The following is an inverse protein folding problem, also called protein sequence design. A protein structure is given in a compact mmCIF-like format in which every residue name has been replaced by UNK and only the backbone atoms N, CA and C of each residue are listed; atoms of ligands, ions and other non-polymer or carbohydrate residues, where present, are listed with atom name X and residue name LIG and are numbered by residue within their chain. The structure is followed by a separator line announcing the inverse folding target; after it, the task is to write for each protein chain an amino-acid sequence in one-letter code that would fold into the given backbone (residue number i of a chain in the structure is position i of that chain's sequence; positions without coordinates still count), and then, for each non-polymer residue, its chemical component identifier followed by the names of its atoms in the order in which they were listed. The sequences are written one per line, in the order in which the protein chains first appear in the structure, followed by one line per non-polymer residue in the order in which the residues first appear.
data_IF_700187692606
#
_entry.id   IF_700187692606
#
_cell.length_a   1.000
_cell.length_b   1.000
_cell.length_c   1.000
_cell.angle_alpha   90.00
_cell.angle_beta   90.00
_cell.angle_gamma   90.00
#
_symmetry.space_group_name_H-M   'P 1'
#
loop_
_entity.id
_entity.type
_entity.pdbx_description
1 polymer ?
#
# COMPACT_ATOMS: atom_id res chain seq x y z
N UNK A 1 -12.35 -5.11 -31.16
CA UNK A 1 -12.54 -3.75 -30.45
C UNK A 1 -12.08 -3.82 -29.23
N UNK A 2 -10.69 -4.42 -28.11
CA UNK A 2 -10.57 -5.01 -27.56
C UNK A 2 -9.68 -4.03 -26.20
N UNK A 3 -10.11 -4.30 -24.84
CA UNK A 3 -9.39 -3.95 -23.64
C UNK A 3 -8.23 -2.76 -23.57
N UNK A 4 -9.75 -1.41 -24.42
CA UNK A 4 -9.36 -0.42 -24.89
C UNK A 4 -8.61 1.30 -23.95
N UNK A 5 -7.69 0.70 -22.78
CA UNK A 5 -7.36 2.09 -22.15
C UNK A 5 -5.85 2.50 -22.40
N UNK A 6 -5.37 3.82 -21.94
CA UNK A 6 -4.20 4.45 -22.63
C UNK A 6 -3.42 3.58 -22.27
N UNK A 7 -1.98 3.73 -22.78
CA UNK A 7 -0.80 3.17 -22.60
C UNK A 7 0.05 4.09 -21.57
N UNK A 8 -0.39 5.16 -21.17
CA UNK A 8 0.42 6.27 -20.13
C UNK A 8 -0.78 6.92 -19.72
N UNK A 9 -0.72 6.72 -18.16
CA UNK A 9 -1.61 7.99 -17.83
C UNK A 9 -1.06 8.87 -17.10
N UNK A 10 -1.71 10.17 -16.75
CA UNK A 10 -1.45 11.44 -15.56
C UNK A 10 -2.50 10.95 -14.41
N UNK A 11 -2.13 10.78 -13.11
CA UNK A 11 -3.01 11.56 -12.51
C UNK A 11 -2.50 11.67 -10.63
N UNK A 12 -3.60 12.33 -9.96
CA UNK A 12 -3.32 12.24 -8.46
C UNK A 12 -3.55 11.24 -7.93
N UNK A 13 -2.66 10.71 -6.65
CA UNK A 13 -2.78 9.26 -6.41
C UNK A 13 -4.27 9.29 -5.93
N UNK A 14 -5.36 8.32 -6.07
CA UNK A 14 -6.40 7.93 -5.30
C UNK A 14 -6.15 7.05 -3.86
N UNK A 15 -5.40 6.58 -3.89
CA UNK A 15 -5.12 5.31 -2.73
C UNK A 15 -2.93 5.67 -2.49
N UNK A 16 -2.53 5.79 -1.31
CA UNK A 16 -1.67 5.88 -0.64
C UNK A 16 -0.87 3.99 -0.90
N UNK A 17 -1.33 3.49 -1.41
CA UNK A 17 -0.99 2.21 -1.45
C UNK A 17 0.01 1.49 -2.45
N UNK A 18 -0.28 2.36 -3.94
CA UNK A 18 0.69 1.44 -5.23
C UNK A 18 2.27 2.11 -4.60
N UNK A 19 3.06 0.87 -4.87
CA UNK A 19 4.70 0.97 -5.06
C UNK A 19 4.94 1.56 -5.95
N UNK A 20 5.65 2.46 -6.08
CA UNK A 20 6.86 2.89 -7.18
C UNK A 20 7.81 2.02 -7.79
N UNK A 21 7.48 1.92 -9.51
CA UNK A 21 8.05 0.31 -10.29
C UNK A 21 9.22 0.84 -10.76
N UNK A 22 10.11 2.04 -10.50
CA UNK A 22 11.41 1.84 -10.18
C UNK A 22 12.36 1.38 -9.24
N UNK A 23 13.24 0.78 -10.08
CA UNK A 23 13.67 -0.46 -9.56
C UNK A 23 14.36 0.30 -8.02
N UNK A 24 15.44 1.20 -7.91
CA UNK A 24 15.32 1.70 -6.40
C UNK A 24 14.30 1.78 -5.43
N UNK A 25 13.39 2.84 -5.96
CA UNK A 25 11.77 2.45 -5.04
C UNK A 25 11.27 1.40 -4.38
N UNK A 26 11.25 0.67 -6.09
CA UNK A 26 11.10 -0.59 -5.80
C UNK A 26 11.33 -1.46 -4.68
N UNK A 27 13.02 -1.30 -4.21
CA UNK A 27 13.50 -2.07 -3.39
C UNK A 27 13.43 -1.38 -2.01
N UNK A 28 13.50 -0.02 -2.01
CA UNK A 28 13.06 0.57 -1.06
C UNK A 28 11.38 0.50 -0.22
N UNK A 29 10.43 -0.26 -1.14
CA UNK A 29 8.97 -0.44 -0.84
C UNK A 29 8.41 1.44 -0.94
N UNK A 30 8.85 2.15 -1.75
CA UNK A 30 8.73 3.28 -1.35
C UNK A 30 7.40 3.69 -2.34
N UNK A 31 6.36 3.71 -1.26
CA UNK A 31 4.89 3.93 -2.01
C UNK A 31 4.58 5.34 -2.57
N UNK A 32 4.14 5.58 -3.37
CA UNK A 32 2.99 7.03 -3.79
C UNK A 32 1.94 7.45 -2.81
N UNK A 33 1.89 8.39 -2.07
CA UNK A 33 1.14 8.89 -1.02
C UNK A 33 -0.23 9.11 -1.84
N UNK A 34 -1.28 8.89 -0.99
CA UNK A 34 -2.58 9.79 -1.67
C UNK A 34 -2.38 11.28 -1.87
N UNK A 35 -2.83 11.72 -2.88
CA UNK A 35 -2.57 13.18 -3.77
C UNK A 35 -1.88 13.10 -4.06
N UNK A 36 -0.32 12.13 -4.62
CA UNK A 36 0.68 12.41 -4.99
C UNK A 36 0.30 12.21 -6.63
N UNK A 37 1.31 13.28 -7.22
CA UNK A 37 1.11 13.46 -8.84
C UNK A 37 2.23 12.12 -9.47
N UNK A 38 1.59 11.08 -10.14
CA UNK A 38 1.83 10.05 -10.29
C UNK A 38 1.18 10.00 -11.89
N UNK A 39 2.63 8.92 -12.73
CA UNK A 39 2.48 8.20 -14.34
C UNK A 39 2.47 6.65 -14.08
N UNK A 40 1.28 6.79 -14.85
CA UNK A 40 1.40 5.06 -15.16
C UNK A 40 1.70 4.68 -16.45
N UNK A 41 2.02 3.16 -16.39
CA UNK A 41 2.24 2.50 -17.50
C UNK A 41 1.37 1.34 -17.89
N UNK A 42 0.84 1.22 -19.06
CA UNK A 42 0.04 0.04 -18.92
C UNK A 42 0.34 -1.34 -19.12
N UNK A 43 0.68 -2.00 -18.52
CA UNK A 43 1.68 -3.27 -18.56
C UNK A 43 0.61 -4.52 -18.67
N UNK A 44 0.96 -5.68 -19.49
CA UNK A 44 0.24 -6.87 -19.23
C UNK A 44 0.54 -7.62 -18.48
N UNK A 45 0.16 -8.08 -17.10
CA UNK A 45 0.64 -9.11 -15.92
C UNK A 45 -0.07 -10.69 -17.13
N UNK A 46 1.39 -11.32 -17.36
CA UNK A 46 1.49 -12.69 -17.75
C UNK A 46 2.16 -14.09 -16.68
N UNK A 47 1.59 -14.52 -16.19
CA UNK A 47 2.08 -15.94 -15.61
C UNK A 47 1.67 -17.28 -16.21
N UNK A 48 1.18 -17.60 -17.36
CA UNK A 48 0.78 -18.47 -18.11
C UNK A 48 -0.56 -19.38 -17.66
N UNK A 49 -1.11 -18.57 -16.77
CA UNK A 49 -2.47 -19.22 -16.16
C UNK A 49 -3.32 -17.96 -16.36
N UNK A 50 -2.86 -16.66 -15.67
CA UNK A 50 -4.02 -15.82 -15.70
C UNK A 50 -2.77 -14.34 -16.53
N UNK A 51 -3.78 -13.98 -17.79
CA UNK A 51 -3.17 -12.60 -18.52
C UNK A 51 -4.29 -11.66 -18.30
N UNK A 52 -3.37 -10.23 -17.32
CA UNK A 52 -4.48 -9.44 -17.14
C UNK A 52 -3.83 -7.84 -16.84
N UNK A 53 -4.23 -6.92 -17.65
CA UNK A 53 -4.21 -5.04 -17.81
C UNK A 53 -3.41 -4.81 -16.78
N UNK A 54 -2.29 -4.20 -15.90
CA UNK A 54 -2.75 -3.21 -14.70
C UNK A 54 -1.70 -2.37 -15.17
N UNK A 55 -2.00 -1.13 -14.18
CA UNK A 55 -1.62 -0.10 -14.58
C UNK A 55 -0.11 0.26 -13.88
N UNK A 56 1.17 0.16 -14.13
CA UNK A 56 2.69 0.32 -13.42
C UNK A 56 2.76 1.57 -13.43
N UNK A 57 2.89 1.89 -11.82
CA UNK A 57 2.66 3.13 -11.43
C UNK A 57 4.10 3.75 -10.94
N UNK A 58 4.65 4.72 -11.01
CA UNK A 58 6.06 5.85 -10.59
C UNK A 58 5.50 6.84 -10.40
N UNK A 59 6.22 7.49 -9.13
CA UNK A 59 6.43 8.71 -8.61
C UNK A 59 6.67 9.64 -9.91
N UNK A 60 6.26 10.89 -10.13
CA UNK A 60 6.42 12.04 -11.00
C UNK A 60 8.17 11.94 -11.04
N UNK A 61 8.69 12.35 -9.98
CA UNK A 61 10.30 12.28 -10.20
C UNK A 61 11.08 11.21 -10.65
N UNK A 62 10.13 10.27 -11.19
CA UNK A 62 10.38 8.98 -11.43
C UNK A 62 10.35 8.31 -12.72
N UNK A 63 9.70 9.17 -13.14
CA UNK A 63 9.18 9.11 -14.88
C UNK A 63 10.42 9.03 -15.94
N UNK A 64 10.56 7.90 -16.63
CA UNK A 64 11.60 7.86 -17.53
C UNK A 64 11.11 8.98 -18.90
N UNK A 65 12.68 9.23 -19.57
CA UNK A 65 12.54 9.89 -20.87
C UNK A 65 11.49 8.89 -22.11
N UNK A 66 11.98 7.34 -21.62
CA UNK A 66 10.58 7.13 -22.44
C UNK A 66 9.01 7.04 -22.29
N UNK A 67 8.81 6.96 -21.03
CA UNK A 67 7.52 7.42 -20.39
C UNK A 67 7.35 8.64 -21.32
N UNK A 68 7.92 10.22 -20.85
CA UNK A 68 7.70 11.51 -21.78
C UNK A 68 7.26 11.27 -22.86
N UNK A 69 8.78 10.72 -23.76
CA UNK A 69 8.52 10.56 -25.11
C UNK A 69 7.19 9.88 -25.51
N UNK A 70 6.90 8.52 -24.97
CA UNK A 70 5.65 7.92 -25.58
C UNK A 70 4.13 8.55 -25.13
N UNK A 71 4.62 9.80 -24.36
CA UNK A 71 3.13 10.44 -23.88
C UNK A 71 2.85 11.53 -25.03
N UNK A 72 4.14 12.25 -25.10
CA UNK A 72 4.42 13.11 -26.57
C UNK A 72 3.94 12.32 -27.63
N UNK A 73 4.58 11.73 -28.19
CA UNK A 73 3.63 10.46 -29.48
C UNK A 73 2.43 10.70 -29.50
N UNK A 74 1.36 9.81 -27.80
CA UNK A 74 0.58 9.90 -28.35
C UNK A 74 -0.23 11.30 -28.05
N UNK A 75 0.41 12.63 -28.16
CA UNK A 75 -0.46 13.60 -27.68
C UNK A 75 -0.08 14.78 -28.70
N UNK A 76 0.76 14.01 -30.08
CA UNK A 76 1.31 15.09 -31.07
C UNK A 76 2.04 16.15 -30.60
N UNK A 77 2.81 15.90 -29.26
CA UNK A 77 3.71 17.01 -28.38
C UNK A 77 2.39 17.84 -27.34
N UNK A 78 1.27 18.21 -27.58
CA UNK A 78 0.60 18.62 -27.04
C UNK A 78 0.15 18.45 -25.30
N UNK A 79 0.40 18.89 -24.57
CA UNK A 79 0.61 18.26 -23.09
C UNK A 79 -0.84 18.23 -22.38
N UNK A 80 -2.14 18.98 -23.15
CA UNK A 80 -3.23 18.86 -22.75
C UNK A 80 -3.99 17.85 -23.16
N UNK A 81 -3.60 17.27 -24.07
CA UNK A 81 -4.23 15.66 -24.64
C UNK A 81 -3.56 14.69 -24.10
N UNK A 82 -3.30 15.03 -22.84
CA UNK A 82 -2.31 13.59 -22.24
C UNK A 82 -3.34 13.15 -21.08
N UNK A 83 -3.34 11.89 -21.02
CA UNK A 83 -4.58 11.01 -20.66
C UNK A 83 -4.32 11.23 -19.05
N UNK A 84 -5.43 12.22 -18.80
CA UNK A 84 -5.81 12.87 -16.93
C UNK A 84 -4.80 14.21 -16.76
N UNK A 85 -5.11 14.85 -17.54
CA UNK A 85 -3.93 16.21 -17.56
C UNK A 85 -4.86 17.44 -16.72
N UNK A 86 -6.66 16.73 -17.45
CA UNK A 86 -7.40 17.55 -17.27
C UNK A 86 -8.20 18.03 -15.72
N UNK A 87 -7.54 17.06 -14.95
CA UNK A 87 -7.94 16.65 -13.42
C UNK A 87 -6.35 16.90 -12.60
N UNK A 88 -5.58 17.19 -13.22
CA UNK A 88 -4.16 18.08 -12.43
C UNK A 88 -4.35 19.08 -11.84
N UNK A 89 -3.45 19.25 -10.89
CA UNK A 89 -3.76 21.02 -10.35
C UNK A 89 -2.98 21.92 -11.55
N UNK A 90 -3.07 23.31 -11.34
CA UNK A 90 -2.35 24.20 -12.10
C UNK A 90 -0.60 23.74 -11.93
N UNK A 91 -0.19 23.75 -10.92
CA UNK A 91 1.43 23.33 -10.70
C UNK A 91 1.71 22.14 -11.10
N UNK A 92 0.84 20.97 -10.90
CA UNK A 92 0.94 19.56 -11.63
C UNK A 92 0.93 19.66 -13.02
N UNK A 93 -0.17 20.95 -13.99
CA UNK A 93 0.25 20.62 -15.45
C UNK A 93 1.16 21.45 -15.74
N UNK A 94 1.73 22.84 -14.77
CA UNK A 94 2.91 23.25 -15.43
C UNK A 94 4.12 22.49 -15.41
N UNK A 95 4.44 21.10 -14.26
CA UNK A 95 5.50 20.37 -14.42
C UNK A 95 5.68 19.46 -15.78
N UNK A 96 3.99 19.15 -15.96
CA UNK A 96 4.04 18.26 -17.07
C UNK A 96 4.20 19.03 -18.67
N UNK A 97 4.20 19.77 -19.07
CA UNK A 97 4.35 21.33 -19.47
C UNK A 97 5.74 21.46 -19.30
N UNK A 98 6.83 21.45 -18.95
CA UNK A 98 8.08 21.62 -18.59
C UNK A 98 8.99 20.15 -18.87
N UNK A 99 8.02 19.17 -18.05
CA UNK A 99 8.40 17.61 -18.68
C UNK A 99 8.92 17.36 -20.69
N UNK A 100 7.12 18.11 -20.95
CA UNK A 100 7.42 18.15 -22.28
C UNK A 100 8.66 18.98 -23.12
N UNK A 101 8.60 20.03 -22.95
CA UNK A 101 9.98 20.66 -23.44
C UNK A 101 10.96 20.54 -23.12
N UNK A 102 11.46 19.53 -22.29
CA UNK A 102 12.42 18.93 -21.71
C UNK A 102 12.82 17.45 -22.36
N UNK A 103 11.66 16.50 -22.33
CA UNK A 103 11.98 15.50 -22.44
C UNK A 103 12.34 14.48 -21.65
N UNK A 104 12.13 15.29 -19.81
CA UNK A 104 11.96 14.11 -18.42
C UNK A 104 11.32 15.18 -17.76
N UNK A 105 10.71 15.16 -16.42
CA UNK A 105 10.65 15.46 -15.66
C UNK A 105 11.63 16.27 -14.55
N UNK A 106 11.25 17.55 -14.93
CA UNK A 106 12.51 18.83 -15.02
C UNK A 106 12.90 19.15 -12.60
N UNK A 107 11.60 19.09 -12.01
CA UNK A 107 12.42 18.94 -10.64
C UNK A 107 11.65 17.34 -10.11
N UNK A 108 12.82 16.36 -9.67
CA UNK A 108 12.62 14.99 -9.26
C UNK A 108 11.99 15.26 -7.55
N UNK A 109 12.22 16.47 -7.24
CA UNK A 109 11.43 16.32 -6.05
C UNK A 109 10.28 16.74 -5.78
N UNK A 110 9.55 17.17 -6.98
CA UNK A 110 8.28 17.73 -7.19
C UNK A 110 7.36 16.68 -7.09
N UNK A 111 6.40 17.07 -6.30
CA UNK A 111 5.37 15.16 -5.43
C UNK A 111 4.00 15.79 -5.89
N UNK A 112 3.85 17.57 -5.10
CA UNK A 112 2.32 18.05 -5.29
C UNK A 112 1.16 16.94 -4.70
N UNK A 113 1.49 16.94 -3.22
CA UNK A 113 0.41 15.96 -2.64
C UNK A 113 -1.08 16.58 -2.51
N UNK A 114 -1.62 16.89 -3.51
CA UNK A 114 -3.41 17.00 -3.61
C UNK A 114 -4.33 15.92 -3.17
N UNK A 115 -4.35 16.11 -1.61
CA UNK A 115 -5.72 14.78 -1.12
C UNK A 115 -7.06 15.26 -1.73
N UNK A 116 -7.21 16.76 -2.09
CA UNK A 116 -8.45 17.20 -2.31
C UNK A 116 -8.35 16.56 -4.30
N UNK A 117 -7.60 16.48 -4.93
CA UNK A 117 -7.43 16.23 -6.38
C UNK A 117 -7.41 14.36 -6.59
N UNK A 118 -7.09 13.76 -5.34
CA UNK A 118 -7.02 12.53 -5.71
C UNK A 118 -8.61 12.04 -5.53
N UNK A 119 -9.04 11.12 -6.61
CA UNK A 119 -10.27 10.44 -7.25
C UNK A 119 -10.74 9.78 -5.59
N UNK A 120 -11.32 9.96 -4.64
CA UNK A 120 -11.79 9.34 -3.39
C UNK A 120 -12.46 7.93 -4.44
N UNK A 121 -12.53 6.87 -3.95
CA UNK A 121 -12.57 5.65 -4.57
C UNK A 121 -14.37 5.31 -4.52
N UNK A 122 -15.06 5.33 -5.49
CA UNK A 122 -16.32 5.02 -5.86
C UNK A 122 -16.72 4.60 -4.38
N UNK A 123 -17.27 4.81 -3.05
CA UNK A 123 -17.68 4.19 -1.62
C UNK A 123 -19.05 4.34 -2.13
N UNK A 124 -19.92 3.09 -2.88
CA UNK A 124 -20.83 2.96 -3.08
C UNK A 124 -21.66 1.97 -1.41
N UNK A 125 -22.60 3.23 -0.97
CA UNK A 125 -23.70 2.60 -0.10
C UNK A 125 -24.30 1.58 -0.95
N UNK A 126 -24.73 0.38 -0.53
CA UNK A 126 -25.57 -0.47 -1.29
C UNK A 126 -26.10 -1.09 -0.50
N UNK A 127 -27.49 -1.51 -1.09
CA UNK A 127 -28.41 -2.26 -0.58
C UNK A 127 -28.08 -3.96 -1.22
N UNK A 128 -27.68 -4.86 -0.18
CA UNK A 128 -27.45 -6.18 -1.14
C UNK A 128 -28.33 -7.30 -0.63
N UNK A 129 -29.21 -7.24 -1.87
CA UNK A 129 -30.31 -7.98 -2.55
C UNK A 129 -29.76 -9.18 -2.85
N UNK A 130 -28.67 -8.99 -3.23
CA UNK A 130 -28.10 -10.73 -3.79
C UNK A 130 -27.10 -11.13 -2.45
N UNK A 131 -27.35 -11.06 -1.20
CA UNK A 131 -27.13 -11.57 0.18
C UNK A 131 -27.70 -13.17 0.59
N UNK A 132 -26.58 -14.13 0.30
CA UNK A 132 -27.12 -15.43 0.69
C UNK A 132 -27.10 -15.76 1.96
N UNK A 133 -26.91 -14.61 2.62
CA UNK A 133 -26.80 -15.18 4.50
C UNK A 133 -26.51 -13.55 5.22
N UNK A 134 -26.24 -13.90 6.67
CA UNK A 134 -26.28 -12.39 7.48
C UNK A 134 -25.29 -13.55 8.75
N UNK A 135 -24.92 -12.39 9.47
CA UNK A 135 -24.01 -12.42 10.28
C UNK A 135 -23.59 -11.08 11.55
N UNK A 136 -23.66 -12.06 12.44
CA UNK A 136 -23.77 -10.96 13.59
C UNK A 136 -22.19 -10.95 13.74
N UNK A 137 -20.90 -10.16 14.40
CA UNK A 137 -19.59 -10.64 14.38
C UNK A 137 -19.06 -9.40 15.61
N UNK A 138 -18.14 -9.52 16.07
CA UNK A 138 -17.62 -8.18 16.82
C UNK A 138 -15.81 -7.65 15.98
N UNK A 139 -15.73 -6.46 15.63
CA UNK A 139 -14.76 -6.14 15.02
C UNK A 139 -13.59 -6.17 15.12
N UNK A 140 -12.90 -7.80 14.66
CA UNK A 140 -11.54 -7.87 15.01
C UNK A 140 -10.18 -6.54 14.70
N UNK A 141 -10.54 -5.87 13.76
CA UNK A 141 -9.57 -4.69 12.87
C UNK A 141 -10.98 -3.71 12.59
N UNK A 142 -10.20 -2.31 12.18
CA UNK A 142 -11.31 -1.57 11.95
C UNK A 142 -11.48 -1.74 10.60
N UNK A 143 -12.88 -1.70 10.01
CA UNK A 143 -13.38 -1.86 8.77
C UNK A 143 -14.20 -0.55 8.07
N UNK A 144 -14.75 -0.93 6.71
CA UNK A 144 -15.50 0.17 6.33
C UNK A 144 -16.95 -0.47 6.31
N UNK A 145 -17.93 0.62 6.89
CA UNK A 145 -19.17 0.19 6.74
C UNK A 145 -19.84 0.59 5.44
N UNK A 146 -21.25 0.06 5.03
CA UNK A 146 -21.28 -0.04 3.62
C UNK A 146 -22.66 0.81 3.82
N UNK A 147 -23.63 1.43 4.83
CA UNK A 147 -24.39 2.17 5.30
C UNK A 147 -24.20 3.28 4.61
N UNK A 148 -25.58 4.41 4.06
CA UNK A 148 -25.35 5.36 3.62
C UNK A 148 -24.68 6.34 4.00
N UNK A 149 -24.66 7.07 5.40
CA UNK A 149 -24.05 8.35 5.86
C UNK A 149 -22.93 7.60 6.72
N UNK A 150 -23.13 6.62 7.39
CA UNK A 150 -21.36 5.73 6.96
C UNK A 150 -20.70 5.85 6.46
N UNK A 151 -20.76 5.69 4.92
CA UNK A 151 -20.09 5.50 3.89
C UNK A 151 -19.65 7.19 3.02
N UNK A 152 -20.44 8.29 3.67
CA UNK A 152 -20.66 9.63 3.36
C UNK A 152 -19.20 10.28 4.22
N UNK A 153 -20.10 10.11 5.33
CA UNK A 153 -19.28 10.81 6.62
C UNK A 153 -17.70 9.39 6.94
N UNK A 154 -17.26 9.03 6.27
CA UNK A 154 -15.97 8.16 6.15
C UNK A 154 -16.13 7.59 7.50
N UNK A 155 -17.34 7.48 8.26
CA UNK A 155 -17.01 6.39 9.35
C UNK A 155 -17.14 5.09 9.79
N UNK A 156 -16.08 4.61 9.69
CA UNK A 156 -15.80 3.27 9.98
C UNK A 156 -15.86 2.57 10.98
N UNK A 157 -16.28 1.30 10.95
CA UNK A 157 -16.25 0.34 12.02
C UNK A 157 -15.29 -0.06 13.27
N UNK A 158 -15.01 0.17 13.80
CA UNK A 158 -13.66 0.29 14.73
C UNK A 158 -13.27 -1.08 15.90
N UNK A 159 -12.34 -1.28 16.39
CA UNK A 159 -12.38 -2.33 16.74
C UNK A 159 -12.91 -2.88 18.05
N UNK A 160 -13.74 -3.85 18.20
CA UNK A 160 -14.65 -3.91 19.37
C UNK A 160 -15.98 -3.60 19.41
N UNK A 161 -16.61 -3.06 18.25
CA UNK A 161 -18.14 -2.78 17.91
C UNK A 161 -18.88 -4.06 17.58
N UNK A 162 -19.96 -4.17 17.74
CA UNK A 162 -20.70 -5.12 17.05
C UNK A 162 -21.04 -4.65 15.19
N UNK A 163 -21.48 -5.47 14.43
CA UNK A 163 -21.64 -5.25 13.32
C UNK A 163 -22.40 -6.05 12.35
N UNK A 164 -23.20 -5.63 11.68
CA UNK A 164 -23.92 -7.07 10.67
C UNK A 164 -22.39 -7.41 9.59
N UNK A 165 -22.43 -8.62 9.36
CA UNK A 165 -21.67 -8.73 7.74
C UNK A 165 -22.86 -9.36 6.85
N UNK A 166 -23.05 -9.22 5.64
CA UNK A 166 -23.89 -9.11 4.79
C UNK A 166 -22.98 -10.45 3.66
N UNK A 167 -23.42 -11.47 3.27
CA UNK A 167 -23.01 -12.90 2.80
C UNK A 167 -22.72 -12.60 1.63
N UNK A 168 -22.04 -12.50 0.56
CA UNK A 168 -22.58 -12.06 -0.88
C UNK A 168 -21.31 -13.27 -1.85
N UNK A 169 -21.57 -13.85 -2.73
CA UNK A 169 -21.00 -14.64 -3.86
C UNK A 169 -20.56 -13.87 -4.48
N UNK A 170 -19.38 -14.01 -4.89
CA UNK A 170 -18.09 -13.28 -5.81
C UNK A 170 -18.06 -14.30 -6.81
N UNK A 171 -17.97 -14.97 -6.23
CA UNK A 171 -17.36 -16.37 -8.19
C UNK A 171 -18.42 -17.93 -7.84
N UNK A 172 -19.24 -17.65 -6.68
CA UNK A 172 -20.12 -19.04 -6.76
C UNK A 172 -19.35 -19.87 -6.14
N UNK A 173 -18.22 -20.19 -5.67
CA UNK A 173 -17.46 -20.35 -4.63
C UNK A 173 -16.90 -19.61 -3.16
N UNK A 174 -16.49 -18.43 -3.42
CA UNK A 174 -16.09 -17.34 -2.76
C UNK A 174 -17.37 -16.40 -2.19
N UNK A 175 -17.70 -17.01 -0.85
CA UNK A 175 -18.98 -15.68 0.01
C UNK A 175 -17.72 -14.39 0.19
N UNK A 176 -17.96 -13.50 0.05
CA UNK A 176 -17.53 -12.35 0.47
C UNK A 176 -18.58 -11.46 1.47
N UNK A 177 -18.06 -10.96 2.70
CA UNK A 177 -18.97 -10.33 3.80
C UNK A 177 -18.36 -8.79 3.40
N UNK A 178 -19.73 -8.09 3.19
CA UNK A 178 -19.56 -7.31 3.05
C UNK A 178 -20.29 -6.31 4.83
N UNK A 179 -19.53 -4.98 5.25
CA UNK A 179 -20.13 -4.78 6.71
C UNK A 179 -20.39 -3.28 6.72
N UNK A 180 -21.93 -3.52 7.95
CA UNK A 180 -22.65 -2.40 8.01
C UNK A 180 -22.15 -2.08 9.73
N UNK A 181 -22.04 -1.21 10.44
CA UNK A 181 -22.50 -0.80 11.74
C UNK A 181 -23.66 -1.52 12.32
N UNK A 182 -24.09 -2.53 12.97
CA UNK A 182 -25.24 -2.58 13.39
C UNK A 182 -26.51 -1.34 13.49
N UNK A 183 -26.14 -0.27 13.89
CA UNK A 183 -27.39 0.80 13.61
C UNK A 183 -27.03 1.27 11.74
N UNK A 184 -26.04 0.84 11.51
CA UNK A 184 -26.21 1.24 9.63
C UNK A 184 -26.98 0.40 8.95
N UNK A 185 -27.85 -0.12 9.96
CA UNK A 185 -28.74 -1.65 8.39
C UNK A 185 -29.68 -0.71 8.24
N UNK A 186 -30.27 -1.14 7.28
CA UNK A 186 -31.32 -0.72 6.67
C UNK A 186 -32.66 -1.48 6.94
N UNK A 187 -34.15 -1.00 6.82
CA UNK A 187 -34.90 -2.28 6.99
C UNK A 187 -35.09 -3.28 6.46
N UNK A 188 -34.63 -3.43 4.97
CA UNK A 188 -34.27 -4.64 4.32
C UNK A 188 -33.27 -5.50 4.78
N UNK A 189 -32.03 -4.93 5.38
CA UNK A 189 -30.93 -5.55 5.79
C UNK A 189 -31.68 -6.38 7.19
N UNK A 190 -32.13 -5.75 7.96
CA UNK A 190 -32.71 -6.06 9.14
C UNK A 190 -33.90 -7.32 9.06
N UNK A 191 -35.17 -7.18 7.93
CA UNK A 191 -35.86 -8.23 7.65
C UNK A 191 -35.56 -9.40 7.08
N UNK A 192 -34.40 -9.01 6.62
CA UNK A 192 -33.62 -10.77 5.90
C UNK A 192 -32.66 -11.30 6.94
N UNK A 193 -32.27 -10.61 7.83
CA UNK A 193 -31.46 -10.96 9.28
C UNK A 193 -32.46 -11.75 10.23
N UNK A 194 -33.38 -10.99 10.54
CA UNK A 194 -34.56 -11.93 10.98
C UNK A 194 -35.25 -13.09 10.23
N UNK A 195 -35.57 -12.94 9.57
CA UNK A 195 -35.77 -14.48 8.69
C UNK A 195 -34.96 -15.30 8.41
N UNK A 196 -33.31 -15.01 8.30
CA UNK A 196 -31.83 -16.04 8.39
C UNK A 196 -31.93 -16.61 10.02
N UNK A 197 -32.51 -15.71 10.60
CA UNK A 197 -32.39 -16.15 12.70
C UNK A 197 -33.05 -17.56 12.61
N UNK A 198 -34.51 -16.88 12.45
CA UNK A 198 -35.78 -17.45 12.38
C UNK A 198 -35.73 -18.99 11.58
N UNK A 199 -34.97 -19.13 10.58
CA UNK A 199 -34.07 -20.36 10.19
C UNK A 199 -33.30 -20.94 10.56
N UNK A 200 -32.65 -20.12 11.78
CA UNK A 200 -30.99 -20.91 12.12
C UNK A 200 -30.46 -20.73 11.31
N UNK A 201 -29.70 -20.16 9.65
CA UNK A 201 -29.18 -19.69 8.85
C UNK A 201 -28.24 -18.72 9.52
N UNK A 202 -28.72 -18.11 10.29
CA UNK A 202 -27.81 -16.55 10.65
C UNK A 202 -27.05 -17.08 11.60
N UNK A 203 -25.58 -16.47 11.17
CA UNK A 203 -24.17 -17.11 11.48
C UNK A 203 -23.77 -15.71 12.68
N UNK A 204 -22.60 -16.52 14.18
CA UNK A 204 -22.18 -15.75 14.63
C UNK A 204 -22.00 -15.52 15.94
N UNK A 205 -23.73 -15.21 15.86
CA UNK A 205 -24.43 -15.16 17.67
C UNK A 205 -23.50 -15.76 18.87
N UNK A 206 -23.30 -17.37 18.49
CA UNK A 206 -22.45 -17.83 19.96
C UNK A 206 -21.55 -17.53 20.19
N UNK A 207 -20.68 -16.35 19.30
CA UNK A 207 -19.45 -16.49 19.19
C UNK A 207 -18.81 -14.59 19.23
N UNK A 208 -20.34 -14.01 19.76
CA UNK A 208 -19.81 -12.68 20.22
C UNK A 208 -19.83 -12.65 22.13
N UNK A 209 -19.75 -11.31 22.30
CA UNK A 209 -20.05 -11.45 23.82
C UNK A 209 -21.25 -11.00 24.14
N UNK A 210 -21.44 -11.95 25.24
CA UNK A 210 -23.13 -11.86 25.89
C UNK A 210 -23.88 -10.36 25.86
N UNK A 211 -23.26 -9.17 26.28
CA UNK A 211 -23.60 -7.72 26.13
C UNK A 211 -24.23 -7.61 24.80
N UNK A 212 -23.41 -8.33 23.67
CA UNK A 212 -23.72 -7.95 22.59
C UNK A 212 -24.54 -8.89 22.05
N UNK A 213 -24.91 -10.42 22.19
CA UNK A 213 -25.83 -11.15 22.13
C UNK A 213 -27.12 -10.33 22.42
N UNK A 214 -27.37 -10.37 23.54
CA UNK A 214 -28.68 -9.38 24.08
C UNK A 214 -29.18 -9.01 23.09
N UNK A 215 -28.37 -7.75 22.47
CA UNK A 215 -28.76 -6.24 21.26
C UNK A 215 -29.06 -7.42 20.29
N UNK A 216 -28.42 -8.16 19.44
CA UNK A 216 -28.87 -9.09 18.37
C UNK A 216 -30.48 -9.64 18.97
N UNK A 217 -30.79 -10.26 19.76
CA UNK A 217 -31.31 -10.89 19.93
C UNK A 217 -33.12 -9.45 20.36
N UNK A 218 -32.49 -9.23 20.95
CA UNK A 218 -33.83 -7.69 20.94
C UNK A 218 -33.72 -6.54 20.21
N UNK A 219 -32.71 -6.70 18.84
CA UNK A 219 -33.32 -6.22 17.81
C UNK A 219 -34.25 -7.12 16.90
N UNK A 220 -34.22 -8.49 17.03
CA UNK A 220 -34.79 -9.15 16.32
C UNK A 220 -36.71 -9.73 16.92
N UNK A 221 -36.66 -9.57 18.14
CA UNK A 221 -37.64 -9.68 18.98
C UNK A 221 -38.45 -7.84 18.84
N UNK A 222 -37.53 -6.77 18.46
CA UNK A 222 -38.67 -5.55 18.60
C UNK A 222 -38.27 -5.17 17.29
N UNK A 223 -38.30 -6.15 16.28
CA UNK A 223 -37.89 -5.43 14.54
C UNK A 223 -37.70 -3.96 14.51
N UNK A 224 -36.82 -3.37 15.83
CA UNK A 224 -35.70 -2.37 15.28
C UNK A 224 -34.73 -2.38 15.80
N UNK A 225 -33.82 -1.50 15.39
CA UNK A 225 -32.22 -1.52 14.99
C UNK A 225 -31.80 -1.32 16.79
N UNK A 226 -31.04 -1.99 17.82
CA UNK A 226 -31.00 -1.29 18.81
C UNK A 226 -29.65 -1.16 18.67
N UNK A 227 -28.99 0.37 19.41
CA UNK A 227 -28.03 1.24 19.39
C UNK A 227 -27.19 0.15 20.13
N UNK A 228 -26.01 -0.74 20.07
CA UNK A 228 -25.40 -1.22 20.89
C UNK A 228 -24.75 -0.48 21.77
N UNK A 229 -24.46 -1.23 23.42
CA UNK A 229 -23.35 -0.31 23.93
C UNK A 229 -22.24 0.11 23.59
N UNK A 230 -21.43 1.11 24.07
CA UNK A 230 -20.25 1.47 23.67
C UNK A 230 -19.09 0.75 23.98
N UNK A 231 -18.06 0.08 23.23
CA UNK A 231 -17.24 -1.36 23.55
C UNK A 231 -16.62 -0.55 24.86
N UNK A 232 -16.28 -1.14 25.52
CA UNK A 232 -15.40 -0.87 27.02
C UNK A 232 -13.87 -1.78 26.15
N UNK A 233 -13.54 -0.38 25.17
CA UNK A 233 -11.67 -0.28 24.90
C UNK A 233 -11.08 0.32 25.55
N UNK A 234 -10.06 -0.03 26.30
CA UNK A 234 -8.98 0.18 27.23
C UNK A 234 -8.03 0.84 26.05
N UNK A 235 -7.91 2.19 26.37
CA UNK A 235 -7.36 3.30 25.41
C UNK A 235 -6.23 2.25 24.60
N UNK A 236 -5.77 2.85 23.73
CA UNK A 236 -4.83 2.68 23.00
C UNK A 236 -3.64 2.76 23.48
N UNK A 237 -2.95 1.66 24.30
CA UNK A 237 -0.98 2.00 24.80
C UNK A 237 -0.63 3.06 23.71
N UNK A 238 -0.44 4.37 24.44
CA UNK A 238 0.61 4.96 23.37
C UNK A 238 1.89 4.86 22.78
N UNK A 239 1.77 4.59 21.90
CA UNK A 239 2.79 4.28 20.82
C UNK A 239 4.29 5.47 21.86
N UNK A 240 5.02 4.74 22.68
CA UNK A 240 5.99 5.35 22.97
C UNK A 240 7.04 6.25 21.53
N UNK A 241 7.28 7.14 22.48
CA UNK A 241 8.01 8.50 21.49
C UNK A 241 9.56 7.16 20.97
N UNK A 242 9.67 7.96 19.69
CA UNK A 242 10.90 6.71 19.70
C UNK A 242 12.15 7.39 20.19
N UNK A 243 12.75 6.93 21.07
CA UNK A 243 14.05 7.24 21.76
C UNK A 243 14.82 7.76 21.28
N UNK A 244 15.51 9.41 21.42
CA UNK A 244 16.54 10.18 20.71
C UNK A 244 17.60 9.28 21.00
N UNK A 245 18.16 8.90 19.35
CA UNK A 245 19.76 8.24 19.36
C UNK A 245 20.50 9.07 19.88
N UNK A 246 21.07 8.66 21.27
CA UNK A 246 22.65 9.03 21.64
C UNK A 246 23.57 8.93 20.76
N UNK A 247 24.78 9.78 20.25
CA UNK A 247 25.61 9.24 19.30
C UNK A 247 26.62 8.46 20.06
N UNK A 248 26.88 7.29 19.34
CA UNK A 248 27.83 6.09 19.30
C UNK A 248 28.97 7.20 19.48
N UNK A 249 29.98 7.26 20.71
CA UNK A 249 31.41 7.09 20.21
C UNK A 249 32.06 6.10 19.75
N UNK A 250 33.37 6.63 19.17
CA UNK A 250 34.00 5.79 18.71
C UNK A 250 34.76 4.42 19.21
N UNK A 251 35.12 3.02 19.33
CA UNK A 251 35.97 2.53 20.04
C UNK A 251 37.92 2.47 19.29
N UNK A 252 38.04 3.48 20.58
CA UNK A 252 39.56 3.03 20.94
C UNK A 252 40.02 1.65 20.94
N UNK A 253 40.89 1.28 20.41
CA UNK A 253 41.31 0.04 20.50
C UNK A 253 42.56 -0.51 21.80
N UNK A 254 42.53 -1.55 22.45
CA UNK A 254 42.95 -1.61 23.70
C UNK A 254 44.56 -2.07 23.10
N UNK A 255 45.93 -2.14 23.93
CA UNK A 255 47.06 -2.74 24.09
C UNK A 255 47.57 -2.79 25.58
N UNK A 256 48.23 -3.13 26.14
CA UNK A 256 48.72 -3.81 27.28
C UNK A 256 49.46 -2.43 27.84
N UNK A 257 49.61 -2.35 29.42
CA UNK A 257 49.95 -1.88 30.06
C UNK A 257 51.38 -2.64 30.14
N UNK A 258 52.70 -2.62 30.84
CA UNK A 258 52.61 -1.78 32.04
C UNK A 258 53.89 -0.76 32.36
N UNK A 259 53.75 -0.20 33.46
CA UNK A 259 54.81 -0.01 34.61
C UNK A 259 55.00 1.71 35.27
N UNK A 260 54.69 1.38 36.60
CA UNK A 260 55.13 2.70 36.99
C UNK A 260 54.82 4.27 37.62
N UNK A 261 54.19 4.73 38.36
CA UNK A 261 54.27 5.37 39.54
C UNK A 261 54.36 6.78 39.34
N UNK A 262 53.90 7.41 40.51
CA UNK A 262 53.82 8.74 40.52
C UNK A 262 54.64 10.54 40.76
N UNK A 263 54.07 11.31 40.57
CA UNK A 263 54.19 12.35 41.48
C UNK A 263 53.32 13.64 40.93
N UNK A 264 52.63 14.28 41.25
CA UNK A 264 52.22 16.00 41.58
C UNK A 264 52.29 16.75 40.76
N UNK A 265 52.09 17.82 40.52
CA UNK A 265 50.70 18.57 41.16
C UNK A 265 50.19 19.67 40.32
N UNK A 266 49.38 20.18 41.43
CA UNK A 266 48.96 21.66 41.08
C UNK A 266 49.56 22.62 40.26
N UNK A 267 48.62 23.34 39.51
CA UNK A 267 47.78 24.74 40.02
C UNK A 267 47.07 25.07 38.92
N UNK A 268 46.19 25.81 39.62
CA UNK A 268 45.39 27.18 39.24
C UNK A 268 45.24 27.95 37.29
N UNK A 269 43.82 27.98 37.41
CA UNK A 269 43.07 29.61 37.67
C UNK A 269 43.91 30.93 36.55
N UNK A 270 43.19 31.53 36.34
CA UNK A 270 41.81 32.09 35.89
C UNK A 270 42.18 33.32 34.51
N UNK A 271 41.42 33.38 33.54
CA UNK A 271 40.07 33.81 33.03
C UNK A 271 40.54 35.10 32.74
N UNK A 272 39.22 36.43 32.42
CA UNK A 272 39.13 36.38 31.08
C UNK A 272 39.24 38.00 30.68
N UNK A 273 38.66 38.06 29.51
CA UNK A 273 37.74 39.14 29.04
C UNK A 273 38.60 40.22 27.71
N UNK A 274 36.93 40.79 27.68
CA UNK A 274 36.93 41.59 26.70
C UNK A 274 37.07 41.66 25.22
N UNK A 275 36.11 41.60 24.19
CA UNK A 275 35.08 42.44 23.63
C UNK A 275 35.90 43.89 22.46
N UNK A 276 35.67 43.82 21.24
CA UNK A 276 33.81 44.14 20.53
C UNK A 276 34.26 44.81 19.15
N UNK A 277 33.17 44.19 18.67
CA UNK A 277 32.45 45.31 17.01
C UNK A 277 33.62 45.18 16.28
N UNK A 278 33.03 44.95 15.05
CA UNK A 278 32.35 45.35 14.02
C UNK A 278 33.02 46.44 13.36
N UNK A 279 33.41 46.95 11.71
CA UNK A 279 31.96 47.33 11.00
C UNK A 279 32.90 47.03 9.14
N UNK A 280 31.74 46.99 8.28
CA UNK A 280 31.48 47.66 6.90
C UNK A 280 32.65 47.39 6.59
N UNK A 281 31.77 46.74 4.81
CA UNK A 281 32.91 46.65 3.55
C UNK A 281 33.06 48.19 2.52
N UNK A 282 33.70 48.10 1.72
CA UNK A 282 33.07 47.58 0.29
C UNK A 282 34.08 47.22 -0.83
N UNK A 283 33.66 46.30 -1.63
CA UNK A 283 34.27 45.85 -2.92
C UNK A 283 35.02 47.30 -3.91
N UNK A 284 35.46 47.07 -5.30
CA UNK A 284 34.92 46.40 -6.31
C UNK A 284 35.88 46.15 -7.39
N UNK A 285 35.31 45.49 -8.64
CA UNK A 285 35.92 44.98 -9.90
C UNK A 285 36.68 43.77 -9.89
N UNK A 286 36.19 43.05 -11.40
CA UNK A 286 36.93 42.32 -12.82
C UNK A 286 37.65 41.18 -12.56
N UNK A 287 37.66 40.19 -13.34
CA UNK A 287 37.69 39.15 -13.86
C UNK A 287 38.62 39.59 -15.19
N UNK A 288 39.61 38.25 -15.88
CA UNK A 288 39.10 37.12 -15.90
C UNK A 288 40.50 36.20 -16.62
N UNK A 289 39.32 34.98 -16.23
CA UNK A 289 40.18 33.79 -17.32
C UNK A 289 41.88 33.10 -16.71
N UNK A 290 41.71 31.55 -16.63
CA UNK A 290 42.01 30.46 -17.04
C UNK A 290 43.67 29.74 -17.51
N UNK A 291 43.97 28.77 -17.04
CA UNK A 291 44.93 27.77 -17.96
C UNK A 291 44.35 26.57 -17.15
N UNK A 292 44.86 25.13 -17.83
CA UNK A 292 44.62 23.83 -17.71
C UNK A 292 45.93 23.16 -17.68
N UNK A 293 45.95 21.84 -17.31
CA UNK A 293 46.85 20.54 -16.98
C UNK A 293 47.10 20.02 -15.47
N UNK A 294 47.12 18.76 -15.31
CA UNK A 294 47.99 17.65 -16.38
C UNK A 294 47.31 16.51 -16.02
N UNK A 295 46.89 15.74 -16.70
CA UNK A 295 46.65 14.31 -16.55
C UNK A 295 47.68 13.08 -16.13
N UNK A 296 47.23 12.04 -15.42
CA UNK A 296 48.40 10.87 -15.63
C UNK A 296 47.24 9.24 -15.63
N UNK A 297 47.82 8.67 -16.95
CA UNK A 297 47.22 7.62 -17.38
C UNK A 297 47.71 6.31 -17.22
N UNK A 298 47.49 5.49 -16.91
CA UNK A 298 48.17 4.09 -16.92
C UNK A 298 47.32 2.84 -17.38
N UNK A 299 46.96 1.57 -18.37
CA UNK A 299 46.33 1.38 -19.43
C UNK A 299 45.65 -0.10 -19.74
N UNK A 300 45.07 0.09 -20.44
CA UNK A 300 44.11 -1.28 -20.89
C UNK A 300 44.96 -1.85 -21.98
N UNK A 301 44.66 -3.40 -21.47
CA UNK A 301 45.33 -3.96 -22.96
C UNK A 301 44.08 -4.86 -23.40
N UNK A 302 43.98 -4.53 -24.64
CA UNK A 302 42.74 -5.84 -25.33
C UNK A 302 42.98 -6.85 -25.83
N UNK A 303 42.66 -7.82 -25.66
CA UNK A 303 42.34 -9.24 -26.80
C UNK A 303 40.90 -9.24 -27.09
N UNK A 304 41.10 -9.50 -28.27
CA UNK A 304 39.96 -10.50 -29.45
C UNK A 304 39.00 -10.64 -29.11
N UNK A 305 37.26 -11.23 -29.72
CA UNK A 305 36.09 -11.81 -30.24
C UNK A 305 35.95 -13.34 -29.58
N UNK A 306 35.10 -13.44 -28.98
CA UNK A 306 34.48 -14.92 -29.22
C UNK A 306 33.20 -14.94 -29.04
N UNK A 307 32.20 -15.47 -29.56
CA UNK A 307 30.66 -15.67 -30.16
C UNK A 307 30.55 -16.64 -28.54
N UNK A 308 29.47 -16.60 -27.99
CA UNK A 308 28.63 -17.48 -27.34
C UNK A 308 27.38 -16.95 -27.04
N UNK A 309 26.51 -17.38 -26.52
CA UNK A 309 24.79 -17.03 -26.67
C UNK A 309 24.38 -16.56 -25.32
N UNK A 310 23.59 -15.28 -25.23
CA UNK A 310 22.68 -15.01 -23.88
C UNK A 310 22.45 -16.01 -22.61
N UNK A 311 23.17 -16.39 -21.75
CA UNK A 311 21.99 -16.93 -20.83
C UNK A 311 20.84 -16.74 -20.29
N UNK A 312 19.73 -17.75 -21.00
CA UNK A 312 18.51 -17.54 -20.70
C UNK A 312 17.79 -17.11 -19.56
N UNK A 313 17.22 -16.25 -19.06
CA UNK A 313 16.72 -15.81 -17.75
C UNK A 313 15.62 -16.36 -16.67
N UNK A 314 15.80 -17.46 -16.54
CA UNK A 314 15.13 -18.32 -15.60
C UNK A 314 14.66 -17.65 -14.67
N UNK A 315 13.58 -17.26 -14.20
CA UNK A 315 13.21 -17.00 -12.83
C UNK A 315 13.13 -17.99 -11.70
N UNK A 316 13.72 -17.54 -10.87
CA UNK A 316 13.99 -18.46 -9.54
C UNK A 316 12.59 -18.44 -8.77
N UNK A 317 12.36 -19.85 -8.89
CA UNK A 317 11.19 -20.31 -8.33
C UNK A 317 11.04 -19.35 -6.47
N UNK A 318 10.04 -18.95 -6.01
CA UNK A 318 10.22 -18.26 -4.97
C UNK A 318 9.37 -19.64 -3.99
N UNK A 319 10.52 -19.95 -2.58
CA UNK A 319 9.99 -21.37 -1.74
C UNK A 319 8.29 -20.86 -1.19
N UNK A 320 7.16 -21.09 -1.82
CA UNK A 320 6.22 -20.91 -0.76
C UNK A 320 6.18 -21.75 0.47
N UNK A 321 6.06 -21.38 1.55
CA UNK A 321 5.79 -22.56 2.31
C UNK A 321 4.64 -23.15 2.22
N UNK A 322 5.06 -24.79 1.98
CA UNK A 322 4.25 -25.88 2.45
C UNK A 322 4.20 -26.06 3.71
N UNK A 323 2.92 -26.27 4.60
CA UNK A 323 2.54 -26.33 5.40
C UNK A 323 2.13 -27.97 5.23
N UNK A 324 2.58 -28.99 6.28
CA UNK A 324 2.15 -30.32 5.86
C UNK A 324 0.60 -30.50 6.00
N UNK A 325 0.11 -30.74 5.23
CA UNK A 325 -1.67 -31.64 5.11
C UNK A 325 -0.80 -33.08 5.32
N UNK A 326 -1.70 -33.82 6.90
CA UNK A 326 -1.29 -35.24 7.17
C UNK A 326 -2.66 -35.99 6.39
N UNK A 327 -2.14 -36.62 5.27
CA UNK A 327 -2.54 -37.72 4.68
C UNK A 327 -3.61 -38.74 5.59
N UNK A 328 -4.63 -39.12 5.21
CA UNK A 328 -5.88 -39.93 5.37
C UNK A 328 -5.85 -41.38 4.78
N UNK A 329 -5.59 -42.12 5.54
CA UNK A 329 -5.22 -43.60 4.40
C UNK A 329 -6.54 -43.98 3.97
N UNK A 330 -6.40 -44.12 2.77
CA UNK A 330 -7.92 -45.01 1.96
C UNK A 330 -7.05 -46.66 1.68
N UNK A 331 -7.45 -46.88 2.29
CA UNK A 331 -7.19 -48.41 2.25
C UNK A 331 -8.30 -49.00 0.97
N UNK A 332 -8.14 -49.72 0.08
CA UNK A 332 -8.80 -50.35 -0.80
C UNK A 332 -8.53 -51.76 -0.60
N UNK A 333 -9.51 -52.99 -0.29
CA UNK A 333 -9.53 -54.16 -0.44
C UNK A 333 -10.87 -53.92 -1.06
N UNK A 334 -10.36 -54.97 -2.32
CA UNK A 334 -11.37 -55.73 -3.06
C UNK A 334 -11.85 -57.41 -2.78
N UNK A 335 -12.99 -57.75 -2.36
CA UNK A 335 -13.72 -58.65 -3.05
C UNK A 335 -15.01 -59.03 -2.53
N UNK A 336 -15.51 -59.34 -4.31
CA UNK A 336 -15.70 -60.80 -4.55
C UNK A 336 -17.18 -61.65 -3.54
N UNK A 337 -18.05 -61.35 -4.35
CA UNK A 337 -19.46 -62.34 -4.64
C UNK A 337 -20.33 -62.18 -5.17
N UNK A 338 -20.72 -62.76 -6.66
CA UNK A 338 -21.95 -62.95 -7.11
C UNK A 338 -22.38 -64.11 -5.98
N UNK A 339 -23.95 -64.23 -6.08
CA UNK A 339 -24.89 -64.86 -6.98
C UNK A 339 -25.58 -64.24 -7.08
N UNK A 340 -26.84 -64.39 -8.82
CA UNK A 340 -27.73 -65.32 -9.21
C UNK A 340 -29.19 -65.43 -8.23
N UNK A 341 -30.19 -65.48 -8.83
CA UNK A 341 -31.50 -65.85 -8.76
C UNK A 341 -32.91 -64.87 -9.25
N UNK A 342 -33.64 -64.91 -10.04
CA UNK A 342 -34.62 -65.79 -10.38
C UNK A 342 -36.06 -65.04 -9.21
N UNK A 343 -36.86 -64.58 -9.21
CA UNK A 343 -37.89 -64.45 -10.83
C UNK A 343 -39.13 -63.54 -10.15
N UNK A 344 -40.34 -63.27 -11.12
CA UNK A 344 -40.77 -63.69 -12.24
C UNK A 344 -41.57 -62.71 -13.13
N UNK A 345 -42.20 -62.77 -14.03
CA UNK A 345 -43.11 -62.18 -15.21
C UNK A 345 -42.96 -60.32 -14.98
#
# INVERSE_FOLDING_TARGET
MGDEGPKWRLDHADTGSAICQQAACKRNESKIVKGELRIGTRTLFDNGIQSRWYMAWRHWGCATKHQIAGLKETTENDPTKAPGYDRLSPESQEQVRLAFEKGMPVDKGFKDIREDLAKNSRKYAKEYRDAEGYKADVATRAAACRGGDCVSDNIKIIKGHLRLGILVNFDGEHVTPYYKHWKCMSKYDLACAQMCYEKGEFYGIDNIPEEFKEVVLKTFETGEVVEPPEPKVAPPKTKAKPKSKTPRSKKTKVKLEPSDSPEESEDQLEDPNVKLQETISPSPVAKPKAKKSKAKRRPAEDIDSGSEAEPEYVPRKSRSRSSPFKEANVLAEAATSAPEDLVDN
#
